data_IF_480910890955
#
_entry.id   IF_480910890955
#
_cell.length_a   1.000
_cell.length_b   1.000
_cell.length_c   1.000
_cell.angle_alpha   90.00
_cell.angle_beta   90.00
_cell.angle_gamma   90.00
#
_symmetry.space_group_name_H-M   'P 1'
#
loop_
_entity.id
_entity.type
_entity.pdbx_description
1 polymer ?
#
# COMPACT_ATOMS: atom_id res chain seq x y z
N UNK A 1 2.31 18.19 3.94
CA UNK A 1 0.85 18.16 4.70
C UNK A 1 -0.36 18.21 3.89
N UNK A 2 -0.28 18.66 2.68
CA UNK A 2 -1.22 18.53 1.52
C UNK A 2 -1.01 17.45 1.20
N UNK A 3 -0.17 16.36 0.45
CA UNK A 3 -0.04 15.08 0.04
C UNK A 3 -0.90 14.26 0.96
N UNK A 4 -0.52 14.12 2.30
CA UNK A 4 -1.32 13.50 3.45
C UNK A 4 -2.91 13.62 3.38
N UNK A 5 -3.15 15.18 3.35
CA UNK A 5 -4.20 15.60 3.15
C UNK A 5 -5.46 15.03 2.40
N UNK A 6 -4.74 15.02 0.73
CA UNK A 6 -5.38 14.27 -0.41
C UNK A 6 -5.05 13.23 -0.36
N UNK A 7 -4.37 12.32 0.29
CA UNK A 7 -3.97 10.82 -0.15
C UNK A 7 -5.31 10.60 1.15
N UNK A 8 -5.36 11.29 2.44
CA UNK A 8 -6.52 10.77 3.42
C UNK A 8 -8.37 10.99 2.52
N UNK A 9 -8.09 12.22 1.79
CA UNK A 9 -9.64 12.32 0.77
C UNK A 9 -9.98 12.23 -0.91
N UNK A 10 -9.08 11.33 -0.42
CA UNK A 10 -8.68 10.85 -2.62
C UNK A 10 -9.77 9.93 -2.57
N UNK A 11 -10.45 9.38 -1.94
CA UNK A 11 -11.89 8.59 -2.28
C UNK A 11 -13.01 9.04 -1.65
N UNK A 12 -12.76 10.17 -0.70
CA UNK A 12 -14.03 10.75 0.28
C UNK A 12 -14.70 11.70 -1.25
N UNK A 13 -15.99 12.00 -0.98
CA UNK A 13 -16.88 12.97 -2.25
C UNK A 13 -18.06 13.45 -1.70
N UNK A 14 -18.24 14.54 -2.03
CA UNK A 14 -19.23 15.02 -1.01
C UNK A 14 -20.54 14.63 -0.81
N UNK A 15 -21.35 14.48 0.07
CA UNK A 15 -22.49 13.58 -0.18
C UNK A 15 -24.09 14.45 -0.49
N UNK A 16 -23.82 15.91 -0.81
CA UNK A 16 -24.52 16.48 -1.61
C UNK A 16 -24.57 16.54 -3.18
N UNK A 17 -23.15 17.04 -3.93
CA UNK A 17 -23.11 17.20 -5.23
C UNK A 17 -21.97 15.73 -5.76
N UNK A 18 -21.87 14.95 -5.21
CA UNK A 18 -20.64 13.57 -5.43
C UNK A 18 -19.82 13.92 -5.72
N UNK A 19 -19.37 15.17 -5.70
CA UNK A 19 -17.73 15.59 -6.35
C UNK A 19 -16.98 15.37 -5.32
N UNK A 20 -15.57 15.00 -5.53
CA UNK A 20 -14.66 14.81 -5.10
C UNK A 20 -14.30 15.83 -4.15
N UNK A 21 -13.54 15.63 -3.53
CA UNK A 21 -12.67 16.90 -2.43
C UNK A 21 -11.19 16.94 -2.80
N UNK A 22 -10.83 18.88 -3.68
CA UNK A 22 -9.41 18.86 -3.36
C UNK A 22 -8.44 19.50 -2.30
N UNK A 23 -7.11 19.91 -2.97
CA UNK A 23 -6.56 20.70 -2.28
C UNK A 23 -6.97 21.69 -1.81
N UNK A 24 -8.26 22.47 -2.58
CA UNK A 24 -8.76 23.61 -2.45
C UNK A 24 -9.61 23.73 -0.91
N UNK A 25 -10.59 22.02 -1.24
CA UNK A 25 -11.28 21.71 -0.27
C UNK A 25 -10.84 21.94 1.61
N UNK A 26 -10.01 22.03 1.30
CA UNK A 26 -9.27 22.02 2.56
C UNK A 26 -9.01 23.44 3.02
N UNK A 27 -9.11 24.01 4.69
CA UNK A 27 -8.43 25.33 4.83
C UNK A 27 -8.13 24.86 6.49
N UNK A 28 -6.76 25.08 6.45
CA UNK A 28 -5.94 24.68 7.88
C UNK A 28 -6.65 26.07 8.80
N UNK A 29 -7.02 25.44 10.19
CA UNK A 29 -6.83 26.77 10.85
C UNK A 29 -5.69 26.77 11.27
N UNK A 30 -5.18 25.24 12.13
CA UNK A 30 -4.51 25.22 13.05
C UNK A 30 -3.51 24.49 12.83
N UNK A 31 -2.23 24.30 13.03
CA UNK A 31 -0.95 23.30 13.02
C UNK A 31 -0.06 23.48 14.38
N UNK A 32 -0.56 22.38 15.02
CA UNK A 32 0.66 21.87 15.79
C UNK A 32 1.40 20.67 15.99
N UNK A 33 1.98 20.66 17.02
CA UNK A 33 2.93 19.39 17.09
C UNK A 33 2.46 17.89 16.65
N UNK A 34 2.19 17.28 15.84
CA UNK A 34 1.69 16.31 15.77
C UNK A 34 0.35 16.16 15.76
N UNK A 35 -0.63 17.57 15.59
CA UNK A 35 -2.08 17.47 15.08
C UNK A 35 -2.55 18.70 14.33
N UNK A 36 -3.12 18.57 13.85
CA UNK A 36 -3.32 19.23 12.68
C UNK A 36 -4.74 19.57 12.57
N UNK A 37 -5.37 20.98 12.24
CA UNK A 37 -7.20 21.63 12.58
C UNK A 37 -7.57 22.13 10.75
N UNK A 38 -8.62 21.20 10.58
CA UNK A 38 -8.37 21.61 9.05
C UNK A 38 -10.26 21.92 8.84
N UNK A 39 -10.70 23.07 8.22
CA UNK A 39 -11.79 22.99 7.55
C UNK A 39 -12.36 22.60 6.50
N UNK A 40 -12.96 21.13 6.54
CA UNK A 40 -13.81 20.99 5.06
C UNK A 40 -14.94 21.21 4.69
N UNK A 41 -14.55 21.98 3.35
CA UNK A 41 -15.62 23.14 2.14
C UNK A 41 -15.77 22.25 1.26
N UNK A 42 -16.44 21.74 0.57
CA UNK A 42 -17.14 21.90 -0.96
C UNK A 42 -17.02 22.53 -1.68
N UNK A 43 -16.03 22.86 -2.83
CA UNK A 43 -16.27 24.01 -3.51
C UNK A 43 -17.25 24.11 -4.29
N UNK A 44 -17.41 22.89 -4.79
CA UNK A 44 -18.59 22.80 -6.09
C UNK A 44 -20.23 23.34 -5.14
N UNK A 45 -20.45 23.08 -4.00
CA UNK A 45 -22.17 23.76 -3.12
C UNK A 45 -22.01 24.28 -2.14
N UNK A 46 -20.53 24.63 -1.78
CA UNK A 46 -20.56 25.27 -0.59
C UNK A 46 -20.45 24.85 0.84
N UNK A 47 -21.29 23.61 0.89
CA UNK A 47 -21.83 22.67 2.02
C UNK A 47 -20.14 22.64 3.14
N UNK A 48 -20.02 23.05 3.93
CA UNK A 48 -19.40 22.76 5.63
C UNK A 48 -19.58 21.87 5.52
N UNK A 49 -18.91 20.78 5.84
CA UNK A 49 -18.55 19.67 6.94
C UNK A 49 -17.93 19.79 7.94
N UNK A 50 -17.62 20.66 8.78
CA UNK A 50 -17.07 21.05 9.96
C UNK A 50 -15.92 21.07 10.67
N UNK A 51 -15.08 21.25 11.25
CA UNK A 51 -13.35 21.29 11.73
C UNK A 51 -13.15 19.26 11.98
N UNK A 52 -12.12 19.16 11.50
CA UNK A 52 -11.22 17.88 11.65
C UNK A 52 -10.11 18.43 12.24
N UNK A 53 -9.74 17.38 13.33
CA UNK A 53 -8.66 17.50 14.13
C UNK A 53 -7.81 16.28 13.34
N UNK A 54 -6.76 16.06 12.61
CA UNK A 54 -5.88 15.14 12.00
C UNK A 54 -4.65 14.85 12.73
N UNK A 55 -4.48 13.71 13.36
CA UNK A 55 -3.20 13.27 14.22
C UNK A 55 -2.29 12.73 12.88
N UNK A 56 -1.31 13.65 12.73
CA UNK A 56 -0.55 12.65 11.73
C UNK A 56 0.85 12.09 12.66
N UNK A 57 1.08 11.01 13.32
CA UNK A 57 1.38 10.13 14.40
C UNK A 57 1.56 8.79 13.76
N UNK A 58 2.61 8.70 12.59
CA UNK A 58 2.84 7.43 11.56
C UNK A 58 2.36 7.60 10.19
N UNK A 59 1.50 8.12 9.51
CA UNK A 59 1.61 8.42 8.30
C UNK A 59 2.41 8.27 7.59
N UNK A 60 3.07 7.58 6.96
CA UNK A 60 3.84 7.43 6.02
C UNK A 60 3.31 7.37 4.78
N UNK A 61 3.03 8.50 4.08
CA UNK A 61 2.37 8.35 1.95
C UNK A 61 3.50 7.89 1.20
N UNK A 62 3.36 6.98 1.64
CA UNK A 62 4.32 5.06 0.30
C UNK A 62 3.71 6.28 -0.87
N UNK A 63 5.48 6.36 -1.90
CA UNK A 63 5.38 6.51 -3.08
C UNK A 63 4.72 5.69 -3.92
N UNK A 64 4.00 6.18 -4.87
CA UNK A 64 3.16 5.28 -5.82
C UNK A 64 4.06 4.02 -6.19
N UNK A 65 5.45 4.62 -7.19
CA UNK A 65 6.70 3.42 -7.36
C UNK A 65 7.22 2.98 -6.36
N UNK A 66 6.88 2.57 -5.06
CA UNK A 66 6.93 1.71 -3.94
C UNK A 66 5.49 1.05 -3.91
N UNK A 67 4.43 1.09 -4.29
CA UNK A 67 3.51 0.36 -3.89
C UNK A 67 3.28 -0.90 -5.21
N UNK A 68 3.95 -0.46 -6.26
CA UNK A 68 3.75 -1.51 -7.06
C UNK A 68 5.02 -2.86 -6.63
N UNK A 69 3.89 -4.25 -6.56
CA UNK A 69 4.45 -5.27 -6.00
C UNK A 69 5.55 -5.87 -7.74
N UNK A 70 6.35 -5.68 -7.69
CA UNK A 70 6.83 -6.23 -8.27
C UNK A 70 6.47 -8.24 -9.13
N UNK A 71 6.19 -7.66 -9.91
CA UNK A 71 5.81 -9.04 -10.35
C UNK A 71 6.61 -9.92 -10.67
N UNK A 72 7.40 -10.64 -9.25
CA UNK A 72 8.46 -11.74 -10.01
C UNK A 72 7.85 -12.88 -11.05
N UNK A 73 8.68 -12.39 -12.23
CA UNK A 73 8.78 -14.06 -13.25
C UNK A 73 8.49 -15.10 -12.58
N UNK A 74 7.76 -15.68 -12.50
CA UNK A 74 7.87 -17.31 -12.06
C UNK A 74 9.16 -18.23 -12.78
N UNK A 75 9.08 -19.19 -12.17
CA UNK A 75 10.36 -20.01 -12.11
C UNK A 75 10.18 -20.25 -14.09
N UNK A 76 11.46 -20.68 -14.45
CA UNK A 76 10.75 -21.11 -15.99
C UNK A 76 10.07 -22.66 -15.66
N UNK A 77 9.26 -22.45 -17.09
CA UNK A 77 8.13 -23.96 -16.99
C UNK A 77 8.77 -24.95 -16.69
N UNK A 78 7.86 -25.92 -16.04
CA UNK A 78 8.71 -27.34 -15.50
C UNK A 78 9.23 -28.13 -16.93
N UNK A 79 10.24 -28.41 -17.45
CA UNK A 79 10.73 -29.62 -18.26
C UNK A 79 10.08 -30.94 -17.90
N UNK A 80 10.34 -31.72 -19.20
CA UNK A 80 10.45 -33.47 -18.77
C UNK A 80 10.86 -33.63 -18.34
N UNK A 81 12.76 -33.07 -18.42
CA UNK A 81 14.04 -33.81 -17.66
C UNK A 81 13.76 -33.30 -15.99
N UNK A 82 13.03 -32.37 -15.72
CA UNK A 82 13.17 -31.67 -14.08
C UNK A 82 12.25 -32.68 -13.59
N UNK A 83 11.31 -33.47 -14.07
CA UNK A 83 10.53 -34.09 -13.67
C UNK A 83 10.99 -35.86 -13.06
N UNK A 84 11.91 -35.94 -14.30
CA UNK A 84 12.86 -36.94 -14.26
C UNK A 84 13.65 -37.00 -13.18
N UNK A 85 14.54 -35.69 -13.03
CA UNK A 85 15.61 -35.78 -12.12
C UNK A 85 14.90 -35.49 -10.84
N UNK A 86 13.74 -35.09 -10.58
CA UNK A 86 12.92 -34.87 -8.89
C UNK A 86 12.30 -36.48 -8.73
N UNK A 87 12.22 -37.10 -9.32
CA UNK A 87 11.78 -38.74 -9.39
C UNK A 87 13.14 -39.64 -8.62
N UNK A 88 13.98 -39.09 -10.01
CA UNK A 88 15.76 -39.72 -9.08
C UNK A 88 15.94 -39.44 -7.80
N UNK A 89 16.13 -38.26 -7.76
CA UNK A 89 15.44 -37.41 -6.57
C UNK A 89 15.40 -37.83 -5.35
N UNK A 90 14.18 -37.98 -5.45
CA UNK A 90 13.07 -38.59 -4.35
C UNK A 90 13.64 -40.06 -4.26
N UNK A 91 14.00 -40.95 -5.40
CA UNK A 91 14.49 -42.24 -4.92
C UNK A 91 15.50 -42.67 -4.01
N UNK A 92 16.79 -41.76 -4.15
CA UNK A 92 17.70 -41.64 -4.04
C UNK A 92 17.43 -41.03 -2.76
N UNK A 93 16.95 -40.32 -1.92
CA UNK A 93 16.91 -39.31 -0.93
C UNK A 93 16.53 -40.22 0.30
N UNK A 94 15.91 -41.46 0.63
CA UNK A 94 15.97 -42.34 1.58
C UNK A 94 17.27 -43.27 1.63
N UNK A 95 18.08 -43.67 0.71
CA UNK A 95 18.99 -44.12 1.15
C UNK A 95 19.98 -43.51 1.68
N UNK A 96 20.11 -42.04 1.40
CA UNK A 96 21.69 -40.76 1.04
C UNK A 96 20.86 -39.52 1.36
N UNK A 97 20.13 -39.65 2.39
CA UNK A 97 19.63 -38.19 2.91
C UNK A 97 20.55 -37.40 3.44
N UNK A 98 21.62 -37.96 4.03
CA UNK A 98 22.63 -38.05 4.95
C UNK A 98 23.33 -36.82 4.35
N UNK A 99 23.96 -37.22 2.80
CA UNK A 99 24.52 -36.40 1.57
C UNK A 99 24.10 -35.21 1.62
N UNK A 100 22.97 -34.70 1.63
CA UNK A 100 22.17 -33.47 1.21
C UNK A 100 22.31 -32.45 2.68
N UNK A 101 22.69 -32.92 4.00
CA UNK A 101 22.84 -31.82 4.93
C UNK A 101 24.24 -30.85 4.56
N UNK A 102 24.01 -29.91 5.19
CA UNK A 102 24.93 -28.87 5.46
C UNK A 102 26.36 -29.78 5.81
N UNK A 103 27.48 -29.46 5.43
CA UNK A 103 28.54 -29.98 6.38
C UNK A 103 29.19 -29.30 7.09
N UNK A 104 29.27 -29.52 8.60
CA UNK A 104 29.77 -28.35 9.46
C UNK A 104 30.95 -28.23 9.91
#
# INVERSE_FOLDING_TARGET
>A
MEKKLKALFDNLCCSQCKTGFDEDSFIIKREEPGLTVTHLVCKNCGKSFGVAFLGFSGIEVKDESQLALEVQEGPEPISYDDVIDAHRFIRELDEHWTKHLPKS
#
